data_IF_068842658071
#
_entry.id   IF_068842658071
#
_cell.length_a   1.000
_cell.length_b   1.000
_cell.length_c   1.000
_cell.angle_alpha   90.00
_cell.angle_beta   90.00
_cell.angle_gamma   90.00
#
_symmetry.space_group_name_H-M   'P 1'
#
loop_
_entity.id
_entity.type
_entity.pdbx_description
1 polymer ?
#
# COMPACT_ATOMS: atom_id res chain seq x y z
N UNK A 1 23.77 -7.12 -55.62
CA UNK A 1 24.02 -6.07 -55.21
C UNK A 1 22.95 -5.80 -53.95
N UNK A 2 22.99 -6.43 -52.52
CA UNK A 2 22.25 -6.10 -51.61
C UNK A 2 21.73 -4.84 -51.47
N UNK A 3 20.56 -4.73 -51.78
CA UNK A 3 20.15 -3.10 -51.34
C UNK A 3 20.16 -3.12 -49.70
N UNK A 4 20.75 -2.74 -48.93
CA UNK A 4 20.52 -2.41 -47.81
C UNK A 4 19.48 -1.65 -47.68
N UNK A 5 18.58 -2.20 -47.19
CA UNK A 5 16.88 -1.50 -47.27
C UNK A 5 17.13 -0.35 -46.49
N UNK A 6 17.36 0.81 -46.54
CA UNK A 6 17.70 1.79 -45.63
C UNK A 6 16.04 2.32 -44.80
N UNK A 7 14.98 2.12 -45.62
CA UNK A 7 13.70 1.70 -44.95
C UNK A 7 13.62 1.33 -43.73
N UNK A 8 14.58 -0.40 -43.59
CA UNK A 8 14.33 -1.34 -42.78
C UNK A 8 15.47 -0.47 -41.87
N UNK A 9 16.29 -0.26 -42.19
CA UNK A 9 17.56 0.29 -41.12
C UNK A 9 16.70 1.87 -40.25
N UNK A 10 16.18 2.47 -40.69
CA UNK A 10 15.13 3.59 -39.99
C UNK A 10 14.38 3.12 -39.38
N UNK A 11 13.58 1.56 -39.53
CA UNK A 11 12.63 1.35 -38.52
C UNK A 11 13.26 0.91 -37.42
N UNK A 12 14.01 0.13 -37.62
CA UNK A 12 14.99 -0.46 -36.55
C UNK A 12 15.53 0.87 -35.46
N UNK A 13 16.17 1.46 -36.53
CA UNK A 13 16.86 2.52 -35.45
C UNK A 13 15.31 3.37 -34.61
N UNK A 14 14.13 3.49 -35.34
CA UNK A 14 13.14 4.04 -34.36
C UNK A 14 12.73 3.08 -33.25
N UNK A 15 12.84 1.92 -33.54
CA UNK A 15 12.48 0.83 -32.28
C UNK A 15 13.22 1.27 -31.45
N UNK A 16 14.69 0.89 -31.42
CA UNK A 16 15.45 0.87 -30.89
C UNK A 16 15.46 2.54 -29.70
N UNK A 17 15.35 3.38 -30.70
CA UNK A 17 14.81 4.75 -29.93
C UNK A 17 13.97 4.74 -29.10
N UNK A 18 12.76 4.36 -29.61
CA UNK A 18 11.59 3.92 -28.57
C UNK A 18 12.01 2.84 -27.30
N UNK A 19 12.45 2.12 -27.52
CA UNK A 19 12.76 0.81 -26.16
C UNK A 19 13.41 1.76 -25.16
N UNK A 20 14.37 2.76 -25.88
CA UNK A 20 15.58 3.53 -24.85
C UNK A 20 14.48 4.70 -23.64
N UNK A 21 13.69 5.10 -24.59
CA UNK A 21 12.76 5.99 -24.14
C UNK A 21 11.99 5.14 -22.83
N UNK A 22 11.38 4.44 -23.35
CA UNK A 22 10.81 3.66 -21.89
C UNK A 22 11.51 3.04 -20.99
N UNK A 23 12.66 2.43 -21.25
CA UNK A 23 13.56 2.31 -20.12
C UNK A 23 13.50 3.91 -19.37
N UNK A 24 14.40 4.67 -20.07
CA UNK A 24 14.63 5.98 -19.53
C UNK A 24 13.27 6.01 -18.56
N UNK A 25 12.16 6.34 -19.54
CA UNK A 25 10.80 6.72 -18.66
C UNK A 25 10.23 5.38 -16.82
N UNK A 26 10.91 4.04 -17.22
CA UNK A 26 10.92 3.58 -16.18
C UNK A 26 11.63 3.54 -15.07
N UNK A 27 13.15 3.82 -14.90
CA UNK A 27 13.48 4.16 -14.53
C UNK A 27 13.83 5.48 -13.88
N UNK A 28 12.93 6.84 -14.38
CA UNK A 28 12.85 7.81 -14.18
C UNK A 28 11.80 7.61 -12.39
N UNK A 29 10.50 6.63 -12.57
CA UNK A 29 9.97 6.49 -11.44
C UNK A 29 10.41 7.09 -10.15
N UNK A 30 9.40 7.51 -9.46
CA UNK A 30 9.75 8.11 -8.42
C UNK A 30 9.60 6.41 -7.20
N UNK A 31 10.36 6.10 -6.74
CA UNK A 31 9.74 4.70 -5.49
C UNK A 31 9.12 5.01 -4.70
N UNK A 32 7.79 4.63 -4.39
CA UNK A 32 7.27 4.54 -3.46
C UNK A 32 8.02 4.51 -2.46
N UNK A 33 7.74 5.60 -1.32
CA UNK A 33 8.34 6.03 0.05
C UNK A 33 7.24 6.69 0.60
N UNK A 34 7.99 6.77 1.98
CA UNK A 34 7.25 6.79 2.83
C UNK A 34 6.94 8.56 2.90
N UNK A 35 5.43 8.68 3.50
CA UNK A 35 5.42 10.30 3.28
C UNK A 35 5.14 10.91 4.54
N UNK A 36 5.37 11.95 4.92
CA UNK A 36 5.05 12.90 6.17
C UNK A 36 4.11 12.72 7.17
N UNK A 37 4.34 12.11 8.18
CA UNK A 37 3.65 11.96 9.24
C UNK A 37 2.98 12.67 10.23
N UNK A 38 2.79 14.08 9.67
CA UNK A 38 2.10 15.22 10.28
C UNK A 38 0.38 15.45 9.82
N UNK A 39 0.27 14.50 9.16
CA UNK A 39 -1.38 14.25 8.63
C UNK A 39 -1.92 12.88 8.56
N UNK A 40 -2.91 12.81 8.82
CA UNK A 40 -3.33 11.07 9.32
C UNK A 40 -3.57 10.57 7.63
N UNK A 41 -3.69 11.23 6.60
CA UNK A 41 -3.41 10.80 4.83
C UNK A 41 -2.30 9.80 4.94
N UNK A 42 -0.98 10.53 5.57
CA UNK A 42 0.53 9.76 5.59
C UNK A 42 0.86 9.03 6.28
N UNK A 43 -0.15 9.23 7.81
CA UNK A 43 -0.15 7.83 8.30
C UNK A 43 -0.49 6.68 7.55
N UNK A 44 -1.87 6.52 7.34
CA UNK A 44 -2.54 5.63 6.42
C UNK A 44 -1.62 5.12 5.49
N UNK A 45 -1.29 6.23 4.68
CA UNK A 45 -0.09 5.45 3.81
C UNK A 45 1.15 5.12 4.08
N UNK A 46 1.83 5.33 5.01
CA UNK A 46 2.71 5.14 5.41
C UNK A 46 2.78 3.80 6.49
N UNK A 47 1.55 3.21 6.98
CA UNK A 47 1.42 2.04 7.39
C UNK A 47 0.96 0.98 6.48
N UNK A 48 0.45 0.90 5.43
CA UNK A 48 -0.09 0.23 4.46
C UNK A 48 1.34 0.06 3.40
N UNK A 49 2.35 1.23 3.18
CA UNK A 49 3.44 1.02 2.85
C UNK A 49 4.42 0.19 3.59
N UNK A 50 4.53 0.04 4.44
CA UNK A 50 5.37 -0.29 5.52
C UNK A 50 4.62 -2.02 5.69
N UNK A 51 3.83 -2.33 5.63
CA UNK A 51 2.88 -4.23 5.31
C UNK A 51 3.38 -4.70 4.43
N UNK A 52 3.57 -3.50 2.91
CA UNK A 52 4.04 -4.15 1.72
C UNK A 52 5.25 -4.46 1.51
N UNK A 53 6.40 -3.36 2.06
CA UNK A 53 7.77 -3.35 2.42
C UNK A 53 8.01 -4.72 3.64
N UNK A 54 6.99 -5.15 4.14
CA UNK A 54 7.52 -6.12 5.66
C UNK A 54 8.24 -5.39 6.34
N UNK A 55 8.11 -4.35 6.78
CA UNK A 55 8.48 -3.62 7.63
C UNK A 55 7.66 -3.42 8.83
N UNK A 56 7.63 -4.79 9.69
CA UNK A 56 6.37 -5.01 10.66
C UNK A 56 6.54 -3.86 12.25
N UNK A 57 7.89 -3.70 12.34
CA UNK A 57 8.32 -2.60 13.31
C UNK A 57 7.41 -1.21 12.80
N UNK A 58 7.60 -1.00 11.80
CA UNK A 58 6.95 0.47 11.63
C UNK A 58 5.80 0.60 11.33
N UNK A 59 5.29 -0.97 10.63
CA UNK A 59 3.50 -0.68 10.66
C UNK A 59 3.10 -0.85 12.11
N UNK A 60 3.28 -1.60 13.14
CA UNK A 60 3.33 -1.77 14.22
C UNK A 60 3.48 -0.40 15.16
N UNK A 61 4.10 0.46 14.85
CA UNK A 61 4.69 1.43 15.27
C UNK A 61 3.46 2.76 15.12
N UNK A 62 2.48 2.43 13.99
CA UNK A 62 1.58 3.53 13.34
C UNK A 62 -0.15 2.81 14.03
N UNK A 63 -0.03 1.97 14.95
CA UNK A 63 -1.35 1.45 15.74
C UNK A 63 -0.91 2.21 16.89
N UNK A 64 -2.66 2.55 17.41
CA UNK A 64 -2.92 3.01 19.03
C UNK A 64 -2.72 2.06 19.51
N UNK A 65 -1.90 2.26 20.85
CA UNK A 65 -2.26 1.20 21.79
C UNK A 65 -3.40 1.33 22.78
N UNK A 66 -4.31 2.32 22.20
CA UNK A 66 -5.73 1.62 22.28
C UNK A 66 -6.52 1.28 21.97
N UNK A 67 -6.14 0.15 21.03
CA UNK A 67 -6.63 -0.88 20.37
C UNK A 67 -6.95 -2.00 21.33
N UNK A 68 -8.61 -2.63 21.45
CA UNK A 68 -8.63 -3.32 22.43
C UNK A 68 -7.77 -4.84 22.66
N UNK A 69 -7.40 -5.49 21.33
CA UNK A 69 -6.65 -6.52 21.07
C UNK A 69 -5.00 -5.88 20.65
N UNK A 70 -4.38 -4.69 21.21
CA UNK A 70 -3.14 -4.40 20.48
C UNK A 70 -2.41 -5.48 21.02
N UNK A 71 -1.66 -5.49 19.70
CA UNK A 71 -1.02 -6.98 19.93
C UNK A 71 0.77 -6.37 21.03
N UNK A 72 0.87 -7.97 21.65
CA UNK A 72 1.70 -7.57 22.95
C UNK A 72 3.12 -6.73 22.28
N UNK A 73 3.41 -7.06 21.29
CA UNK A 73 4.74 -6.19 21.25
C UNK A 73 4.34 -6.86 19.13
N UNK A 74 5.91 -6.16 18.29
CA UNK A 74 5.91 -5.89 17.16
C UNK A 74 5.92 -7.44 16.60
N UNK A 75 6.73 -8.58 17.17
CA UNK A 75 7.03 -9.91 16.69
C UNK A 75 5.07 -10.19 16.75
N UNK A 76 4.45 -10.10 17.73
CA UNK A 76 2.82 -10.77 17.81
C UNK A 76 2.42 -9.79 16.84
N UNK A 77 2.62 -9.34 16.58
CA UNK A 77 1.70 -8.37 15.17
C UNK A 77 2.38 -9.16 14.29
N UNK A 78 3.45 -9.27 13.87
CA UNK A 78 3.97 -9.38 13.16
C UNK A 78 3.41 -11.22 12.42
N UNK A 79 3.55 -11.97 13.71
CA UNK A 79 2.61 -13.42 13.47
C UNK A 79 1.34 -13.31 13.58
N UNK A 80 0.30 -12.19 13.57
CA UNK A 80 -0.95 -12.00 13.51
C UNK A 80 -1.07 -11.26 11.78
N UNK A 81 -0.36 -11.04 11.41
CA UNK A 81 0.03 -10.50 10.16
C UNK A 81 0.34 -11.84 9.32
N UNK A 82 0.84 -12.89 9.27
CA UNK A 82 1.24 -13.97 8.64
C UNK A 82 0.18 -15.29 9.21
N UNK A 83 -0.68 -15.32 10.01
CA UNK A 83 -1.78 -16.20 10.59
C UNK A 83 -2.53 -15.69 9.62
N UNK A 84 -2.90 -14.53 9.83
CA UNK A 84 -4.26 -13.46 8.81
C UNK A 84 -3.26 -13.15 7.46
N UNK A 85 -2.76 -13.67 6.51
CA UNK A 85 -2.25 -13.18 5.47
C UNK A 85 -3.15 -13.01 4.40
N UNK A 86 -4.15 -13.34 4.10
CA UNK A 86 -5.03 -13.61 3.46
C UNK A 86 -5.79 -12.34 3.57
N UNK A 87 -6.18 -11.77 5.02
CA UNK A 87 -6.57 -10.23 4.99
C UNK A 87 -5.82 -9.19 4.90
N UNK A 88 -4.61 -9.85 5.20
CA UNK A 88 -3.56 -8.56 5.00
C UNK A 88 -3.14 -8.56 3.18
N UNK A 89 -3.34 -9.51 2.21
CA UNK A 89 -3.28 -9.79 1.20
C UNK A 89 -1.25 -9.69 0.67
N UNK A 90 -0.86 -10.57 1.30
CA UNK A 90 0.63 -10.85 1.06
C UNK A 90 1.40 -11.05 -0.05
N UNK A 91 0.23 -11.92 -0.84
CA UNK A 91 0.25 -12.68 -2.27
C UNK A 91 0.14 -12.18 -3.11
N UNK A 92 -1.35 -10.98 -3.01
CA UNK A 92 -1.66 -10.43 -4.17
C UNK A 92 -0.63 -9.35 -4.62
N UNK A 93 -1.11 -9.22 -6.31
CA UNK A 93 -0.48 -7.92 -6.41
C UNK A 93 -1.73 -7.08 -6.63
N UNK A 94 -1.23 -5.53 -5.87
CA UNK A 94 -2.29 -4.85 -5.11
C UNK A 94 -1.72 -3.37 -5.27
N UNK A 95 -2.42 -1.93 -5.69
CA UNK A 95 -1.72 -1.30 -5.51
C UNK A 95 -2.70 -0.33 -4.50
N UNK A 96 -2.25 0.21 -3.40
CA UNK A 96 -2.78 1.54 -2.58
C UNK A 96 -2.55 2.67 -2.46
N UNK A 97 -3.76 3.15 -2.74
CA UNK A 97 -3.61 4.78 -3.11
C UNK A 97 -4.44 5.57 -1.91
N UNK A 98 -4.09 6.67 -1.44
CA UNK A 98 -5.15 7.60 -1.03
C UNK A 98 -6.60 8.22 -1.56
N UNK A 99 -7.37 7.81 -1.10
CA UNK A 99 -8.43 8.72 -2.36
C UNK A 99 -8.94 10.11 -1.73
N UNK A 100 -9.39 10.05 -0.04
CA UNK A 100 -9.71 11.07 0.53
C UNK A 100 -9.59 10.64 1.47
N UNK A 101 -9.99 11.94 2.74
CA UNK A 101 -9.64 12.24 4.00
C UNK A 101 -10.46 12.79 4.71
N UNK A 102 -11.21 12.88 5.68
CA UNK A 102 -11.87 13.40 6.54
C UNK A 102 -11.65 12.93 7.67
N UNK A 103 -11.45 14.45 8.52
CA UNK A 103 -10.71 14.94 9.88
C UNK A 103 -12.22 15.55 10.31
N UNK A 104 -12.56 14.99 11.69
CA UNK A 104 -13.79 15.57 12.63
C UNK A 104 -12.67 15.75 14.38
N UNK A 105 -12.32 17.00 14.64
CA UNK A 105 -11.93 16.67 15.52
C UNK A 105 -10.64 15.77 16.17
N UNK A 106 -10.25 15.43 16.74
CA UNK A 106 -9.16 14.30 16.96
C UNK A 106 -9.46 13.01 16.63
N UNK A 107 -10.16 12.44 15.43
CA UNK A 107 -10.66 11.57 14.67
C UNK A 107 -10.53 11.80 12.92
N UNK A 108 -10.41 11.32 12.54
CA UNK A 108 -9.86 11.20 10.90
C UNK A 108 -10.17 9.24 10.37
N UNK A 109 -10.51 9.59 9.04
CA UNK A 109 -11.34 8.98 8.35
C UNK A 109 -10.28 8.81 6.68
N UNK A 110 -9.70 8.01 6.82
CA UNK A 110 -9.22 8.01 5.58
C UNK A 110 -9.16 6.94 4.33
N UNK A 111 -10.19 7.10 3.65
CA UNK A 111 -10.39 6.04 2.51
C UNK A 111 -9.58 6.22 1.35
N UNK A 112 -8.58 4.66 1.57
CA UNK A 112 -8.25 4.39 0.90
C UNK A 112 -8.74 3.01 -0.35
N UNK A 113 -8.34 3.31 -1.92
CA UNK A 113 -8.38 2.68 -3.01
C UNK A 113 -7.29 1.44 -3.17
N UNK A 114 -8.20 0.25 -3.39
CA UNK A 114 -7.23 -1.13 -3.68
C UNK A 114 -7.79 -1.36 -5.42
N UNK A 115 -6.47 -1.50 -5.70
CA UNK A 115 -6.85 -1.84 -7.19
C UNK A 115 -6.11 -2.98 -7.10
N UNK A 116 -6.59 -3.91 -7.28
CA UNK A 116 -5.94 -5.47 -7.76
C UNK A 116 -6.19 -5.86 -8.75
N UNK A 117 -4.73 -6.37 -9.76
CA UNK A 117 -4.16 -6.73 -11.20
C UNK A 117 -4.71 -8.15 -10.93
N UNK A 118 -5.16 -8.35 -11.96
CA UNK A 118 -5.23 -10.51 -12.55
C UNK A 118 -4.94 -10.59 -13.64
N UNK A 119 -3.83 -11.74 -13.79
CA UNK A 119 -3.28 -12.07 -15.22
C UNK A 119 -4.00 -13.00 -15.71
N UNK A 120 -4.76 -12.91 -16.58
CA UNK A 120 -5.38 -14.45 -17.40
C UNK A 120 -4.76 -14.63 -18.83
N UNK A 121 -3.77 -14.30 -18.81
CA UNK A 121 -3.17 -13.82 -20.03
C UNK A 121 -2.88 -12.55 -20.88
N UNK A 122 -2.93 -12.90 -22.61
CA UNK A 122 -2.62 -11.63 -23.62
C UNK A 122 -4.00 -11.26 -23.60
N UNK A 123 -5.49 -11.60 -23.64
CA UNK A 123 -6.13 -10.98 -23.29
C UNK A 123 -7.10 -11.00 -22.65
N UNK A 124 -6.98 -11.51 -21.25
CA UNK A 124 -7.74 -11.32 -20.07
C UNK A 124 -7.19 -11.40 -18.89
N UNK A 125 -6.16 -10.44 -19.33
CA UNK A 125 -5.93 -9.26 -18.21
C UNK A 125 -6.80 -8.26 -17.72
N UNK A 126 -6.69 -7.70 -16.39
CA UNK A 126 -7.89 -6.86 -15.98
C UNK A 126 -7.59 -6.40 -14.68
N UNK A 127 -8.16 -5.18 -14.19
CA UNK A 127 -7.95 -4.54 -12.79
C UNK A 127 -9.79 -4.71 -12.69
N UNK A 128 -9.19 -4.41 -10.85
CA UNK A 128 -11.04 -4.13 -9.93
C UNK A 128 -10.72 -3.68 -9.10
N UNK A 129 -10.82 -2.24 -8.65
CA UNK A 129 -10.73 -1.09 -7.59
C UNK A 129 -11.85 -1.53 -6.53
N UNK A 130 -11.79 -1.30 -5.69
CA UNK A 130 -12.66 -1.05 -4.56
C UNK A 130 -11.99 -0.15 -3.26
N UNK A 131 -12.80 0.13 -2.25
CA UNK A 131 -11.90 1.56 -1.69
C UNK A 131 -12.61 0.99 0.10
N UNK A 132 -11.46 0.87 0.98
CA UNK A 132 -11.71 0.53 2.11
C UNK A 132 -11.40 2.03 2.87
N UNK A 133 -12.15 2.20 4.17
CA UNK A 133 -11.82 2.54 5.17
C UNK A 133 -10.45 2.60 6.42
N UNK A 134 -9.74 3.66 6.56
CA UNK A 134 -9.07 3.59 7.96
C UNK A 134 -9.26 4.40 8.36
N UNK A 135 -9.35 4.21 10.03
CA UNK A 135 -9.83 5.14 11.30
C UNK A 135 -8.58 5.07 12.21
N UNK A 136 -8.37 6.55 12.26
CA UNK A 136 -7.19 7.33 12.82
C UNK A 136 -7.85 8.22 14.09
N UNK A 137 -7.14 8.41 15.10
CA UNK A 137 -7.37 9.07 16.52
C UNK A 137 -5.86 10.12 16.44
N UNK A 138 -5.87 11.33 17.15
CA UNK A 138 -5.07 12.08 17.26
C UNK A 138 -4.65 12.13 19.14
N UNK A 139 -3.51 11.05 19.23
CA UNK A 139 -2.96 11.13 20.31
C UNK A 139 -3.27 12.47 21.39
N UNK A 140 -4.01 12.66 22.13
CA UNK A 140 -3.75 13.67 23.21
C UNK A 140 -2.46 14.44 23.75
N UNK A 141 -1.81 15.47 23.28
CA UNK A 141 -0.11 15.35 24.12
C UNK A 141 1.02 16.02 23.28
N UNK A 142 0.69 14.23 22.39
CA UNK A 142 1.73 14.62 21.33
C UNK A 142 1.42 14.82 19.91
N UNK A 143 -0.04 14.93 19.57
CA UNK A 143 -0.48 15.28 18.25
C UNK A 143 0.06 14.44 17.07
N UNK A 144 -0.19 13.34 17.31
CA UNK A 144 0.58 12.08 16.59
C UNK A 144 -0.97 11.58 16.33
N UNK A 145 -0.83 11.40 14.76
CA UNK A 145 -2.20 10.21 14.48
C UNK A 145 -1.68 8.59 14.34
N UNK A 146 -2.73 8.00 14.93
CA UNK A 146 -2.77 6.58 15.23
C UNK A 146 -4.07 5.83 14.77
N UNK A 147 -3.83 4.86 14.08
CA UNK A 147 -4.59 3.48 13.69
C UNK A 147 -5.34 2.92 14.19
N UNK A 148 -6.69 3.23 14.88
CA UNK A 148 -7.41 2.22 15.70
C UNK A 148 -8.55 1.37 14.99
N UNK A 149 -8.67 0.92 13.73
CA UNK A 149 -9.62 0.21 13.02
C UNK A 149 -8.91 0.63 11.34
N UNK A 150 -9.07 -0.38 10.71
CA UNK A 150 -9.28 -0.68 9.19
C UNK A 150 -10.37 -1.75 9.23
N UNK A 151 -11.01 -1.29 7.66
CA UNK A 151 -12.14 -2.88 6.54
C UNK A 151 -11.19 -3.38 6.27
N UNK A 152 -9.53 -3.21 5.85
CA UNK A 152 -9.02 -3.76 5.06
C UNK A 152 -7.80 -3.92 5.90
N UNK A 153 -6.55 -4.99 5.47
CA UNK A 153 -5.40 -4.70 6.15
C UNK A 153 -5.21 -4.72 7.51
N UNK A 154 -6.11 -5.38 8.32
CA UNK A 154 -6.52 -5.48 9.83
C UNK A 154 -6.80 -6.60 10.17
N UNK A 155 -6.34 -6.95 11.41
CA UNK A 155 -6.90 -8.47 11.73
C UNK A 155 -7.95 -8.41 12.87
N UNK A 156 -9.03 -9.18 12.56
CA UNK A 156 -10.16 -8.97 13.25
C UNK A 156 -10.70 -9.18 14.71
N UNK A 157 -9.46 -9.81 15.09
CA UNK A 157 -9.34 -10.31 16.66
C UNK A 157 -8.56 -8.73 17.30
N UNK A 158 -7.81 -8.00 16.49
CA UNK A 158 -7.68 -6.57 17.24
C UNK A 158 -8.42 -5.99 17.48
N UNK A 159 -10.17 -6.42 17.04
CA UNK A 159 -11.14 -5.21 17.22
C UNK A 159 -11.99 -6.29 18.97
N UNK A 160 -11.62 -7.41 19.18
CA UNK A 160 -11.84 -8.40 20.54
C UNK A 160 -10.41 -7.57 22.14
N UNK A 161 -11.33 -7.86 22.71
CA UNK A 161 -10.82 -7.73 24.02
C UNK A 161 -9.37 -8.62 24.18
N UNK A 162 -9.75 -9.92 23.83
CA UNK A 162 -8.96 -10.75 23.98
C UNK A 162 -7.76 -11.40 23.00
N UNK A 163 -7.73 -10.39 21.98
CA UNK A 163 -6.96 -10.12 21.06
C UNK A 163 -7.09 -11.61 20.04
N UNK A 164 -5.96 -11.90 19.27
CA UNK A 164 -5.75 -12.96 18.85
C UNK A 164 -5.11 -14.29 19.33
N UNK A 165 -5.60 -14.44 20.75
CA UNK A 165 -4.96 -15.34 21.79
C UNK A 165 -5.70 -16.90 20.86
#
# INVERSE_FOLDING_TARGET
>A
MKSTDKFLIGIVGGVILLVAAAFAVAFLRPKPAYQPEDAPEGVAHNYLFALEQADYERAYGYLSPTIKGYPASAEAFSEDVHDYSWTFRLEDSTTLEVESTRVTGDRAVVTVRETTFYEGGLFNSGEYSNTFDVTLVQVAGSGEWKIVSSDSYWAWCWDDKDGCQ
#
